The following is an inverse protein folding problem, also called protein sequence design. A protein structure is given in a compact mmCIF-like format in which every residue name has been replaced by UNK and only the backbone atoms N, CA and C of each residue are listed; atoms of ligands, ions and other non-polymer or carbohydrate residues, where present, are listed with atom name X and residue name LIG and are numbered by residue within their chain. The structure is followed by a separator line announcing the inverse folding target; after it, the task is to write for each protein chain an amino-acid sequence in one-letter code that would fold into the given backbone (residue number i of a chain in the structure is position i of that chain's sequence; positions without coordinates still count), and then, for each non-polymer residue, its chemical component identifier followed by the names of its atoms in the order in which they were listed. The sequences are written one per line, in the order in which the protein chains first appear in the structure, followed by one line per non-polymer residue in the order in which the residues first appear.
data_IF_581982782227
#
_entry.id   IF_581982782227
#
_cell.length_a   1.000
_cell.length_b   1.000
_cell.length_c   1.000
_cell.angle_alpha   90.00
_cell.angle_beta   90.00
_cell.angle_gamma   90.00
#
_symmetry.space_group_name_H-M   'P 1'
#
loop_
_entity.id
_entity.type
_entity.pdbx_description
1 polymer ?
#
# COMPACT_ATOMS: atom_id res chain seq x y z
N UNK A 1 -9.03 63.70 -61.77
CA UNK A 1 -9.53 64.18 -60.05
C UNK A 1 -10.14 63.11 -59.80
N UNK A 2 -10.02 61.88 -59.21
CA UNK A 2 -11.18 60.81 -58.16
C UNK A 2 -9.79 60.57 -56.86
N UNK A 3 -9.87 60.82 -55.85
CA UNK A 3 -9.40 60.17 -54.94
C UNK A 3 -10.21 58.65 -54.46
N UNK A 4 -9.87 57.82 -54.13
CA UNK A 4 -10.66 56.93 -53.43
C UNK A 4 -10.23 57.08 -51.99
N UNK A 5 -11.23 57.40 -51.24
CA UNK A 5 -10.91 57.25 -49.75
C UNK A 5 -11.03 55.52 -49.48
N UNK A 6 -9.92 55.47 -48.67
CA UNK A 6 -10.01 53.98 -47.90
C UNK A 6 -10.69 54.00 -46.74
N UNK A 7 -12.13 53.55 -46.15
CA UNK A 7 -13.14 53.78 -45.29
C UNK A 7 -12.30 52.77 -44.54
N UNK A 8 -11.75 52.87 -43.35
CA UNK A 8 -11.60 51.79 -42.36
C UNK A 8 -12.54 51.89 -41.88
N UNK A 9 -12.96 50.71 -41.42
CA UNK A 9 -14.10 49.97 -40.70
C UNK A 9 -13.50 49.48 -39.40
N UNK A 10 -13.19 50.59 -38.24
CA UNK A 10 -12.74 50.07 -36.74
C UNK A 10 -13.81 49.22 -35.99
N UNK A 11 -14.19 48.10 -36.10
CA UNK A 11 -14.55 47.36 -34.92
C UNK A 11 -14.23 47.86 -33.95
N UNK A 12 -15.46 48.05 -33.06
CA UNK A 12 -15.99 48.55 -31.79
C UNK A 12 -15.13 47.36 -31.14
N UNK A 13 -14.35 47.12 -30.53
CA UNK A 13 -13.99 45.78 -29.68
C UNK A 13 -14.41 46.29 -28.25
N UNK A 14 -15.50 45.31 -28.33
CA UNK A 14 -16.16 45.37 -26.90
C UNK A 14 -15.37 44.57 -25.84
N UNK A 15 -15.45 45.65 -24.79
CA UNK A 15 -14.49 45.03 -23.56
C UNK A 15 -15.14 44.43 -22.45
N UNK A 16 -14.05 43.60 -22.28
CA UNK A 16 -15.07 42.80 -21.03
C UNK A 16 -15.56 43.67 -19.55
N UNK A 17 -16.70 42.98 -19.16
CA UNK A 17 -17.17 44.12 -18.81
C UNK A 17 -16.47 43.65 -17.06
N UNK A 18 -16.36 44.75 -15.87
CA UNK A 18 -16.40 44.56 -14.55
C UNK A 18 -16.76 42.70 -13.79
N UNK A 19 -17.70 42.98 -14.07
CA UNK A 19 -19.07 42.15 -13.83
C UNK A 19 -18.62 40.81 -14.32
N UNK A 20 -18.23 40.99 -15.67
CA UNK A 20 -17.64 39.21 -16.48
C UNK A 20 -17.17 38.91 -15.88
N UNK A 21 -15.85 39.54 -15.85
CA UNK A 21 -14.78 39.17 -15.12
C UNK A 21 -15.13 38.69 -13.60
N UNK A 22 -15.79 39.44 -12.63
CA UNK A 22 -16.17 39.28 -11.09
C UNK A 22 -16.74 37.43 -10.91
N UNK A 23 -17.44 37.05 -12.35
CA UNK A 23 -18.44 36.09 -11.90
C UNK A 23 -17.35 34.70 -12.38
N UNK A 24 -16.71 35.04 -13.57
CA UNK A 24 -15.07 33.91 -14.12
C UNK A 24 -14.67 33.94 -12.76
N UNK A 25 -14.07 35.04 -12.07
CA UNK A 25 -13.28 34.66 -11.11
C UNK A 25 -14.03 34.09 -9.80
N UNK A 26 -15.04 34.37 -9.51
CA UNK A 26 -15.79 33.10 -8.16
C UNK A 26 -16.16 32.16 -8.94
N UNK A 27 -16.26 31.66 -9.87
CA UNK A 27 -16.58 30.18 -10.60
C UNK A 27 -15.24 29.61 -10.20
N UNK A 28 -14.07 30.06 -10.70
CA UNK A 28 -12.81 29.81 -10.71
C UNK A 28 -12.59 28.92 -9.31
N UNK A 29 -12.72 30.19 -8.16
CA UNK A 29 -12.79 30.21 -6.85
C UNK A 29 -12.96 28.71 -6.18
N UNK A 30 -14.75 28.87 -6.81
CA UNK A 30 -15.11 27.45 -6.48
C UNK A 30 -14.50 26.37 -6.67
N UNK A 31 -14.11 25.75 -8.35
CA UNK A 31 -13.49 24.60 -8.83
C UNK A 31 -12.51 24.46 -7.97
N UNK A 32 -11.67 25.50 -8.14
CA UNK A 32 -10.30 25.26 -7.10
C UNK A 32 -10.02 24.72 -5.68
N UNK A 33 -11.19 25.27 -5.17
CA UNK A 33 -11.29 25.05 -3.92
C UNK A 33 -12.16 23.59 -3.73
N UNK A 34 -13.07 23.15 -4.47
CA UNK A 34 -13.40 22.04 -4.58
C UNK A 34 -12.69 20.64 -5.07
N UNK A 35 -11.65 21.11 -6.11
CA UNK A 35 -10.90 20.07 -6.77
C UNK A 35 -9.56 19.63 -5.77
N UNK A 36 -9.09 20.88 -4.99
CA UNK A 36 -8.42 20.46 -3.60
C UNK A 36 -8.45 19.90 -2.46
N UNK A 37 -10.03 19.71 -2.60
CA UNK A 37 -11.27 18.97 -1.04
C UNK A 37 -11.04 17.45 -1.23
N UNK A 38 -11.39 17.55 -2.70
CA UNK A 38 -11.52 16.82 -3.47
C UNK A 38 -10.33 15.74 -3.76
N UNK A 39 -9.04 16.23 -4.31
CA UNK A 39 -7.70 15.77 -4.22
C UNK A 39 -7.21 14.94 -2.76
N UNK A 40 -7.57 15.83 -1.44
CA UNK A 40 -7.40 15.45 0.02
C UNK A 40 -8.38 14.46 0.42
N UNK A 41 -9.39 13.95 -0.49
CA UNK A 41 -10.54 13.01 0.30
C UNK A 41 -9.83 11.18 -0.38
N UNK A 42 -9.32 11.74 -2.02
CA UNK A 42 -8.96 10.84 -2.93
C UNK A 42 -7.80 10.26 -1.92
N UNK A 43 -7.11 11.14 -1.36
CA UNK A 43 -5.84 10.07 -0.39
C UNK A 43 -5.98 9.81 0.50
N UNK A 44 -6.93 10.69 1.40
CA UNK A 44 -7.37 9.69 2.74
C UNK A 44 -8.74 8.21 2.17
N UNK A 45 -8.41 8.27 1.11
CA UNK A 45 -9.74 6.94 0.42
C UNK A 45 -8.61 5.88 0.06
N UNK A 46 -7.56 6.35 -0.10
CA UNK A 46 -6.13 5.20 -0.82
C UNK A 46 -5.74 5.27 0.65
N UNK A 47 -5.05 6.38 1.95
CA UNK A 47 -4.91 5.85 2.33
C UNK A 47 -5.69 4.21 3.60
N UNK A 48 -6.88 4.71 3.86
CA UNK A 48 -7.76 3.90 4.80
C UNK A 48 -7.98 2.60 3.90
N UNK A 49 -7.86 2.31 2.54
CA UNK A 49 -7.53 1.37 1.92
C UNK A 49 -6.65 0.47 1.69
N UNK A 50 -5.14 1.24 2.16
CA UNK A 50 -4.28 0.50 2.23
C UNK A 50 -4.19 -0.18 4.00
N UNK A 51 -4.87 1.08 4.91
CA UNK A 51 -4.46 0.36 6.49
C UNK A 51 -5.53 -0.85 6.45
N UNK A 52 -6.72 -1.15 6.01
CA UNK A 52 -7.64 -2.10 5.60
C UNK A 52 -6.80 -3.02 5.05
N UNK A 53 -5.92 -3.28 3.74
CA UNK A 53 -5.55 -4.40 3.53
C UNK A 53 -4.35 -5.00 4.52
N UNK A 54 -3.75 -4.10 5.46
CA UNK A 54 -2.88 -4.85 6.06
C UNK A 54 -3.57 -5.39 7.59
N UNK A 55 -4.44 -4.76 8.06
CA UNK A 55 -5.61 -5.77 8.78
C UNK A 55 -5.97 -6.75 8.30
N UNK A 56 -6.46 -6.45 7.43
CA UNK A 56 -6.80 -8.07 6.38
C UNK A 56 -6.52 -8.95 6.39
N UNK A 57 -4.80 -8.47 6.27
CA UNK A 57 -3.58 -10.00 6.22
C UNK A 57 -3.31 -10.43 7.81
N UNK A 58 -2.98 -9.41 8.83
CA UNK A 58 -3.25 -9.75 10.09
C UNK A 58 -4.07 -10.56 10.76
N UNK A 59 -5.34 -9.95 10.51
CA UNK A 59 -6.96 -10.88 10.79
C UNK A 59 -6.85 -11.99 9.87
N UNK A 60 -6.29 -12.18 8.68
CA UNK A 60 -6.07 -13.68 7.84
C UNK A 60 -5.55 -14.46 8.52
N UNK A 61 -3.91 -14.54 9.09
CA UNK A 61 -3.42 -15.30 9.74
C UNK A 61 -3.49 -15.34 10.69
N UNK A 62 -4.22 -14.89 11.64
CA UNK A 62 -4.69 -15.50 12.95
C UNK A 62 -5.90 -16.15 12.85
N UNK A 63 -6.77 -15.82 11.58
CA UNK A 63 -8.21 -16.76 11.24
C UNK A 63 -7.95 -18.36 10.87
N UNK A 64 -6.28 -18.09 9.73
CA UNK A 64 -5.80 -19.32 9.74
C UNK A 64 -5.60 -20.45 10.88
N UNK A 65 -4.34 -19.60 11.87
CA UNK A 65 -4.06 -20.14 12.95
C UNK A 65 -5.00 -20.67 13.81
N UNK A 66 -5.85 -20.20 13.75
CA UNK A 66 -7.45 -20.68 14.88
C UNK A 66 -8.20 -21.62 13.90
N UNK A 67 -8.24 -21.55 12.71
CA UNK A 67 -9.04 -22.76 11.86
C UNK A 67 -8.10 -24.01 12.44
N UNK A 68 -6.76 -24.21 11.30
CA UNK A 68 -6.17 -25.04 10.94
C UNK A 68 -4.91 -25.64 12.17
N UNK A 69 -5.08 -24.78 12.92
CA UNK A 69 -4.01 -24.97 14.21
C UNK A 69 -2.36 -25.07 13.90
N UNK A 70 -2.20 -24.37 12.73
CA UNK A 70 -0.63 -23.97 12.14
C UNK A 70 -0.66 -22.94 11.62
N UNK A 71 0.44 -22.25 11.23
CA UNK A 71 0.56 -21.12 10.62
C UNK A 71 0.31 -21.17 8.82
N UNK A 72 0.20 -20.30 8.54
CA UNK A 72 0.09 -20.32 6.76
C UNK A 72 1.47 -20.14 6.56
N UNK A 73 2.12 -20.96 5.50
CA UNK A 73 3.19 -20.71 4.59
C UNK A 73 3.98 -22.03 5.15
N UNK A 74 3.68 -22.72 6.31
CA UNK A 74 4.34 -23.34 7.94
C UNK A 74 3.78 -24.75 7.80
N UNK A 75 2.34 -24.65 7.57
CA UNK A 75 1.64 -25.86 7.53
C UNK A 75 2.29 -27.17 6.72
N UNK A 76 2.62 -28.16 8.12
CA UNK A 76 3.44 -29.09 7.18
C UNK A 76 2.09 -30.76 6.80
N UNK A 77 0.70 -30.35 7.95
CA UNK A 77 -0.40 -31.29 7.35
C UNK A 77 -0.98 -30.91 6.72
N UNK A 78 -1.16 -31.10 5.20
CA UNK A 78 -2.12 -30.76 4.15
C UNK A 78 -3.34 -31.09 4.12
N UNK A 79 -3.34 -31.94 4.89
CA UNK A 79 -4.70 -32.88 4.67
C UNK A 79 -5.54 -31.73 5.45
N UNK A 80 -5.52 -31.32 6.25
CA UNK A 80 -6.43 -30.16 7.09
C UNK A 80 -7.35 -29.06 6.19
N UNK A 81 -6.42 -28.98 5.19
CA UNK A 81 -6.80 -27.59 4.25
C UNK A 81 -7.23 -28.23 2.92
N UNK A 82 -6.64 -28.18 1.41
CA UNK A 82 -7.10 -28.63 0.27
C UNK A 82 -6.10 -29.95 -0.21
N UNK A 83 -5.82 -30.68 -0.38
CA UNK A 83 -4.63 -31.71 -1.25
C UNK A 83 -3.57 -31.19 -2.58
N UNK A 84 -4.50 -29.88 -3.02
CA UNK A 84 -3.65 -29.26 -3.78
C UNK A 84 -2.61 -28.11 -3.56
N UNK A 85 -2.55 -27.82 -2.24
CA UNK A 85 -1.64 -27.26 -1.38
C UNK A 85 -0.18 -27.41 -1.13
N UNK A 86 0.52 -27.00 -0.84
CA UNK A 86 2.09 -27.36 -0.83
C UNK A 86 2.35 -27.41 0.52
N UNK A 87 2.76 -28.71 1.03
CA UNK A 87 3.13 -28.16 2.36
C UNK A 87 4.42 -27.53 2.67
N UNK A 88 4.06 -26.54 3.44
CA UNK A 88 5.44 -26.33 4.47
C UNK A 88 6.39 -27.52 5.40
N UNK A 89 7.22 -26.80 6.22
CA UNK A 89 7.72 -27.94 6.76
C UNK A 89 7.09 -27.91 8.49
N UNK A 90 6.46 -27.75 9.41
CA UNK A 90 5.81 -27.44 9.72
C UNK A 90 6.35 -27.25 11.42
N UNK A 91 7.71 -26.69 10.77
CA UNK A 91 8.20 -26.55 12.47
C UNK A 91 8.27 -24.89 13.18
N UNK A 92 6.90 -24.41 12.84
CA UNK A 92 6.49 -23.28 14.13
C UNK A 92 6.73 -21.91 13.17
N UNK A 93 7.55 -21.79 12.42
CA UNK A 93 8.28 -20.33 11.92
C UNK A 93 7.30 -20.34 10.41
N UNK A 94 7.94 -19.32 10.01
CA UNK A 94 7.51 -19.03 8.68
C UNK A 94 8.59 -18.36 8.12
N UNK A 95 9.27 -19.31 7.44
CA UNK A 95 11.05 -18.96 6.77
C UNK A 95 10.81 -18.22 5.11
N UNK A 96 11.68 -16.88 5.03
CA UNK A 96 11.88 -16.57 3.85
C UNK A 96 11.50 -14.70 4.10
N UNK A 97 12.83 -14.22 4.61
CA UNK A 97 12.05 -12.81 5.03
C UNK A 97 11.64 -12.00 3.39
N UNK A 98 11.49 -12.44 2.42
CA UNK A 98 10.75 -11.62 1.37
C UNK A 98 10.61 -12.88 0.57
N UNK A 99 9.86 -13.07 -0.28
CA UNK A 99 8.87 -13.98 -1.19
C UNK A 99 9.55 -13.69 -2.90
N UNK A 100 11.14 -14.05 -2.41
CA UNK A 100 11.69 -13.92 -3.52
C UNK A 100 12.39 -15.29 -4.04
N UNK A 101 12.31 -16.38 -3.31
CA UNK A 101 12.53 -18.00 -4.30
C UNK A 101 11.13 -18.58 -4.27
N UNK A 102 10.61 -19.24 -5.17
CA UNK A 102 9.35 -20.01 -5.56
C UNK A 102 9.36 -21.01 -4.22
N UNK A 103 8.40 -21.35 -3.90
CA UNK A 103 8.40 -22.37 -3.06
C UNK A 103 8.72 -22.13 -1.35
N UNK A 104 9.20 -20.79 -1.53
CA UNK A 104 9.67 -20.55 0.14
C UNK A 104 8.34 -20.13 0.94
N UNK A 105 8.27 -20.70 2.33
CA UNK A 105 7.24 -20.69 3.00
C UNK A 105 6.62 -19.21 2.93
N UNK A 106 7.39 -17.65 3.08
CA UNK A 106 7.02 -16.52 2.89
C UNK A 106 6.05 -16.14 1.45
N UNK A 107 6.16 -17.34 0.18
CA UNK A 107 5.27 -17.32 -0.87
C UNK A 107 4.05 -17.91 -0.44
N UNK A 108 4.35 -18.89 0.06
CA UNK A 108 3.27 -20.43 0.56
C UNK A 108 2.19 -19.53 1.60
N UNK A 109 2.34 -18.48 2.35
CA UNK A 109 1.87 -18.11 2.87
C UNK A 109 0.02 -17.66 2.03
N UNK A 110 0.68 -17.06 0.74
CA UNK A 110 -0.20 -16.27 0.14
C UNK A 110 -1.18 -17.33 -0.65
N UNK A 111 -0.91 -18.55 -0.79
CA UNK A 111 -1.22 -19.81 -1.39
C UNK A 111 -2.53 -20.42 -0.29
N UNK A 112 -1.82 -20.66 1.09
CA UNK A 112 -2.75 -21.20 1.98
C UNK A 112 -3.61 -20.15 2.34
N UNK A 113 -3.76 -18.94 2.68
CA UNK A 113 -4.67 -18.27 2.43
C UNK A 113 -5.84 -18.28 1.73
N UNK A 114 -4.95 -18.17 0.49
CA UNK A 114 -6.49 -18.46 -0.42
C UNK A 114 -6.72 -19.67 -0.73
N UNK A 115 -6.34 -21.07 -0.24
CA UNK A 115 -6.81 -22.31 -0.01
C UNK A 115 -7.88 -22.30 0.52
N UNK A 116 -7.88 -21.38 1.75
CA UNK A 116 -8.45 -21.71 3.15
C UNK A 116 -9.82 -20.83 2.82
N UNK A 117 -9.67 -19.75 1.44
CA UNK A 117 -11.05 -18.78 1.20
C UNK A 117 -10.97 -17.51 2.33
N UNK A 118 -9.76 -17.55 2.80
CA UNK A 118 -9.68 -16.43 3.86
C UNK A 118 -9.50 -15.05 3.09
N UNK A 119 -8.57 -14.93 1.76
CA UNK A 119 -8.43 -14.07 0.79
C UNK A 119 -8.36 -14.17 -0.19
N UNK A 120 -9.19 -13.44 -1.47
CA UNK A 120 -9.17 -13.79 -2.87
C UNK A 120 -8.00 -14.17 -3.81
N UNK A 121 -8.17 -14.92 -4.92
CA UNK A 121 -6.84 -14.84 -5.64
C UNK A 121 -7.05 -16.59 -5.87
N UNK A 122 -5.90 -16.72 -7.17
CA UNK A 122 -5.75 -17.90 -7.31
C UNK A 122 -4.63 -18.77 -6.33
N UNK A 123 -5.45 -19.83 -5.88
CA UNK A 123 -4.39 -20.64 -4.95
C UNK A 123 -3.53 -21.22 -5.25
N UNK A 124 -3.14 -21.82 -6.37
CA UNK A 124 -1.86 -22.60 -6.90
C UNK A 124 -0.83 -21.52 -7.11
N UNK A 125 -1.03 -20.57 -7.12
CA UNK A 125 0.63 -19.37 -7.19
C UNK A 125 1.08 -19.76 -6.04
N UNK A 126 2.24 -20.86 -5.91
CA UNK A 126 3.54 -20.73 -5.13
C UNK A 126 4.39 -20.08 -5.37
N UNK A 127 4.42 -19.32 -6.24
CA UNK A 127 6.33 -18.79 -6.77
C UNK A 127 6.34 -17.09 -6.16
N UNK A 128 7.41 -16.39 -6.78
CA UNK A 128 7.21 -14.69 -6.59
C UNK A 128 6.74 -13.99 -6.69
N UNK A 129 5.37 -14.55 -7.74
CA UNK A 129 3.99 -13.71 -8.38
C UNK A 129 3.11 -13.45 -7.27
N UNK A 130 3.14 -14.95 -5.87
CA UNK A 130 2.07 -15.29 -4.95
C UNK A 130 1.59 -13.54 -4.23
N UNK A 131 2.37 -12.91 -3.85
CA UNK A 131 1.86 -11.99 -3.07
C UNK A 131 1.23 -10.57 -3.65
N UNK A 132 0.52 -10.10 -3.36
CA UNK A 132 -0.39 -9.37 -3.54
C UNK A 132 0.11 -7.74 -4.01
N UNK A 133 -0.56 -6.60 -4.48
CA UNK A 133 0.22 -5.23 -4.50
C UNK A 133 -0.83 -4.64 -4.05
N UNK A 134 -0.67 -3.48 -3.17
CA UNK A 134 -1.40 -2.73 -2.26
C UNK A 134 -1.95 -1.51 -3.14
N UNK A 135 -2.16 -0.42 -2.48
CA UNK A 135 -3.36 0.98 -3.17
C UNK A 135 -2.35 1.68 -3.39
N UNK A 136 -0.90 2.00 -2.80
CA UNK A 136 -0.07 2.87 -3.88
C UNK A 136 1.22 2.25 -4.97
N UNK A 137 0.71 0.73 -5.50
CA UNK A 137 1.33 0.17 -6.27
C UNK A 137 2.68 -0.75 -6.07
N UNK A 138 3.00 -0.93 -4.99
CA UNK A 138 4.02 -1.19 -3.90
C UNK A 138 3.71 -2.88 -3.83
N UNK A 139 3.97 -4.06 -3.02
CA UNK A 139 3.96 -5.11 -2.93
C UNK A 139 3.90 -5.83 -1.25
N UNK A 140 2.63 -6.43 -1.53
CA UNK A 140 2.69 -7.00 0.27
C UNK A 140 3.61 -8.17 -0.03
N UNK A 141 5.02 -8.36 0.16
CA UNK A 141 6.12 -9.06 -0.25
C UNK A 141 6.00 -10.37 0.46
N UNK A 142 5.99 -10.42 1.50
CA UNK A 142 5.83 -11.56 2.85
C UNK A 142 5.09 -11.58 4.04
N UNK A 143 5.05 -12.58 4.62
CA UNK A 143 4.29 -13.10 6.06
C UNK A 143 5.49 -13.63 6.37
N UNK A 144 6.32 -13.19 6.97
CA UNK A 144 7.55 -13.92 7.59
C UNK A 144 7.55 -14.01 9.41
N UNK A 145 8.58 -15.17 9.85
CA UNK A 145 8.65 -14.81 10.97
C UNK A 145 9.98 -14.58 11.12
N UNK A 146 10.59 -13.37 11.90
CA UNK A 146 11.76 -12.99 11.96
C UNK A 146 11.97 -11.80 12.65
N UNK A 147 13.51 -11.46 13.23
CA UNK A 147 13.74 -10.37 13.75
C UNK A 147 14.31 -8.75 13.05
N UNK A 148 13.95 -8.71 11.70
CA UNK A 148 14.30 -7.96 10.65
C UNK A 148 13.41 -6.10 11.34
N UNK A 149 14.52 -5.41 10.65
CA UNK A 149 14.35 -4.01 11.12
C UNK A 149 14.14 -3.64 12.25
N UNK A 150 13.22 -3.62 13.56
CA UNK A 150 13.42 -3.10 14.98
C UNK A 150 14.41 -4.39 15.90
N UNK A 151 14.61 -5.80 15.58
CA UNK A 151 15.34 -6.64 16.14
C UNK A 151 14.71 -7.50 16.88
N UNK A 152 13.22 -7.14 17.27
CA UNK A 152 12.39 -8.04 17.56
C UNK A 152 11.80 -9.11 16.62
N UNK A 153 11.94 -10.86 17.19
CA UNK A 153 11.57 -11.92 16.33
C UNK A 153 10.15 -11.72 16.83
N UNK A 154 9.24 -11.83 15.99
CA UNK A 154 7.84 -11.63 15.73
C UNK A 154 7.12 -12.45 14.15
N UNK A 155 6.15 -12.71 14.08
CA UNK A 155 5.72 -12.96 12.43
C UNK A 155 5.08 -11.41 12.22
N UNK A 156 5.93 -11.11 11.09
CA UNK A 156 5.63 -10.02 10.23
C UNK A 156 5.33 -9.62 9.28
N UNK A 157 4.64 -8.60 8.61
CA UNK A 157 3.98 -8.48 6.86
C UNK A 157 5.24 -7.27 6.40
N UNK A 158 6.17 -7.96 5.88
CA UNK A 158 6.82 -7.13 4.43
C UNK A 158 6.05 -6.26 3.55
N UNK A 159 6.35 -4.86 3.65
CA UNK A 159 5.42 -4.16 2.19
C UNK A 159 6.48 -3.20 2.17
N UNK A 160 6.54 -3.52 0.85
CA UNK A 160 7.41 -2.30 -0.10
C UNK A 160 7.07 -1.39 -1.09
N UNK A 161 7.87 -0.42 -1.16
CA UNK A 161 7.22 0.60 -1.99
C UNK A 161 6.26 1.73 -1.25
N UNK A 162 6.37 1.37 0.04
CA UNK A 162 5.30 2.71 0.24
C UNK A 162 5.97 3.99 0.39
N UNK A 163 4.92 5.09 -0.09
CA UNK A 163 5.50 6.16 0.41
C UNK A 163 6.05 6.76 1.28
N UNK A 164 7.05 7.48 1.93
CA UNK A 164 7.47 7.90 2.96
C UNK A 164 6.56 8.64 3.93
N UNK A 165 5.51 9.86 3.30
CA UNK A 165 4.43 10.38 4.12
C UNK A 165 3.26 9.42 4.49
N UNK A 166 3.12 8.48 4.23
CA UNK A 166 1.99 7.09 4.13
C UNK A 166 2.66 6.04 5.12
N UNK A 167 3.85 5.61 5.17
CA UNK A 167 4.66 5.23 6.32
C UNK A 167 4.99 6.06 7.01
N UNK A 168 5.24 7.28 7.63
CA UNK A 168 5.03 7.68 8.78
C UNK A 168 4.11 8.17 9.46
N UNK A 169 2.80 8.29 8.23
CA UNK A 169 1.39 8.46 9.06
C UNK A 169 0.80 7.15 9.34
N UNK A 170 1.49 5.88 8.74
CA UNK A 170 0.76 4.62 9.58
C UNK A 170 1.46 4.93 10.55
N UNK A 171 2.94 4.67 10.40
CA UNK A 171 3.54 4.49 12.03
C UNK A 171 2.86 4.95 13.32
N UNK A 172 2.84 6.72 12.66
CA UNK A 172 2.27 7.52 13.59
C UNK A 172 1.01 7.32 14.21
N UNK A 173 0.08 6.38 13.79
CA UNK A 173 -1.27 5.59 13.75
C UNK A 173 -1.43 4.63 14.50
N UNK A 174 -0.69 3.68 14.17
CA UNK A 174 -0.45 2.16 14.93
C UNK A 174 0.59 2.09 15.89
N UNK A 175 1.33 2.94 16.10
CA UNK A 175 2.63 2.57 16.75
C UNK A 175 3.39 3.94 17.27
N UNK A 176 4.82 4.37 16.97
CA UNK A 176 5.55 5.37 17.56
C UNK A 176 5.98 6.29 16.78
N UNK A 177 5.83 6.43 15.55
CA UNK A 177 6.65 7.60 15.01
C UNK A 177 7.73 6.97 14.49
N UNK A 178 8.57 6.62 14.65
CA UNK A 178 9.81 5.98 14.69
C UNK A 178 10.48 5.16 13.69
N UNK A 179 11.05 5.33 12.77
CA UNK A 179 11.32 4.30 11.80
C UNK A 179 12.13 3.41 11.88
N UNK A 180 13.01 3.22 12.95
CA UNK A 180 13.82 2.07 13.13
C UNK A 180 12.96 1.24 15.00
N UNK A 181 11.98 1.59 15.37
CA UNK A 181 11.57 0.76 16.67
C UNK A 181 9.78 0.10 16.25
N UNK A 182 9.74 0.28 17.61
CA UNK A 182 8.29 -0.33 17.69
C UNK A 182 7.77 -1.25 17.05
N UNK A 183 6.46 -1.66 16.98
CA UNK A 183 5.87 -2.88 15.86
C UNK A 183 5.79 -2.59 14.29
N UNK A 184 5.94 -0.96 14.16
CA UNK A 184 5.57 -0.53 12.78
C UNK A 184 7.59 -0.37 12.39
N UNK A 185 8.15 -0.90 11.65
CA UNK A 185 9.78 0.11 11.14
C UNK A 185 10.05 -0.15 10.21
N UNK A 186 10.74 0.42 9.40
CA UNK A 186 11.31 0.45 8.01
C UNK A 186 12.45 -0.23 7.95
N UNK A 187 12.44 -1.57 7.03
CA UNK A 187 13.62 -2.51 6.79
C UNK A 187 14.37 -1.33 5.78
N UNK A 188 15.86 -0.67 5.88
CA UNK A 188 16.57 -0.52 5.53
C UNK A 188 18.09 -0.39 6.43
N UNK A 189 18.81 -2.02 6.41
CA UNK A 189 20.00 -2.62 6.82
C UNK A 189 20.98 -0.72 6.48
N UNK A 190 21.33 -0.49 7.49
CA UNK A 190 22.73 0.40 7.53
C UNK A 190 21.99 1.47 7.98
N UNK A 191 20.54 1.25 8.05
CA UNK A 191 19.99 3.06 8.23
C UNK A 191 19.14 3.29 9.61
N UNK A 192 20.09 4.04 10.57
CA UNK A 192 19.64 4.35 11.58
C UNK A 192 18.97 5.58 12.10
N UNK A 193 18.13 6.09 10.99
CA UNK A 193 17.81 7.18 10.77
C UNK A 193 16.12 7.00 11.20
N UNK A 194 15.96 7.69 12.70
CA UNK A 194 14.25 7.33 13.34
C UNK A 194 13.51 7.79 12.71
N UNK A 195 13.15 8.63 11.34
CA UNK A 195 12.57 9.57 10.58
C UNK A 195 12.33 8.50 9.11
N UNK A 196 11.14 8.58 8.58
CA UNK A 196 11.04 8.33 7.51
C UNK A 196 11.68 9.82 6.29
N UNK A 197 12.66 9.29 5.34
CA UNK A 197 12.00 10.44 4.27
C UNK A 197 10.84 10.33 3.25
N UNK A 198 10.33 11.47 3.98
CA UNK A 198 8.70 11.55 3.37
C UNK A 198 8.95 11.73 1.54
N UNK A 199 10.19 11.94 0.83
CA UNK A 199 9.82 12.10 -0.82
C UNK A 199 10.42 10.25 -1.56
N UNK A 200 10.79 9.16 -0.60
CA UNK A 200 11.32 8.12 -0.71
C UNK A 200 10.36 7.42 -0.72
N UNK A 201 10.25 6.16 -1.57
CA UNK A 201 9.60 4.56 -1.10
C UNK A 201 10.58 4.02 -0.05
N UNK A 202 9.74 3.54 0.83
CA UNK A 202 10.32 2.60 1.95
C UNK A 202 10.00 0.74 1.92
N UNK A 203 10.45 0.26 2.74
CA UNK A 203 10.26 -1.13 2.98
C UNK A 203 9.57 -1.25 4.30
N UNK A 204 8.93 -1.48 4.84
CA UNK A 204 8.30 -1.69 6.08
C UNK A 204 7.95 -2.85 6.90
N UNK A 205 7.98 -3.12 7.70
CA UNK A 205 7.93 -4.33 8.57
C UNK A 205 6.81 -4.11 9.54
N UNK A 206 5.43 -4.59 9.34
CA UNK A 206 4.87 -4.52 10.68
C UNK A 206 4.31 -5.82 11.56
N UNK A 207 4.29 -5.57 12.54
CA UNK A 207 4.54 -7.06 13.39
C UNK A 207 2.93 -6.93 13.19
N UNK A 208 2.60 -8.67 13.62
CA UNK A 208 1.47 -8.96 14.07
C UNK A 208 0.44 -8.85 15.46
#
# INVERSE_FOLDING_TARGET
MRSKFFQSHRNKQSGFTLVEIAIVLVIIGLILGGVLKGQVLIDNAKYKNFVKQVESYRAGVYTFQDTYRALPGDIGVISALDAAATAGDGDGAIEGAECSTNGEESCLVWSHLRYAGIIAGDPSITTTSAPPTHTYGGRVSSIATGDWANGVSAIKILTLGIPGDVAQRYDNEFDDGNATSGSVARYKPGEDSTTYDLTASHSVYIAL
#
